data_IF_207688434745
#
_entry.id   IF_207688434745
#
_cell.length_a   1.000
_cell.length_b   1.000
_cell.length_c   1.000
_cell.angle_alpha   90.00
_cell.angle_beta   90.00
_cell.angle_gamma   90.00
#
_symmetry.space_group_name_H-M   'P 1'
#
loop_
_entity.id
_entity.type
_entity.pdbx_description
1 polymer ?
#
# COMPACT_ATOMS: atom_id res chain seq x y z
N UNK A 1 -47.85 -63.41 35.98
CA UNK A 1 -46.81 -62.33 36.50
C UNK A 1 -46.35 -61.90 35.15
N UNK A 2 -46.89 -60.47 34.83
CA UNK A 2 -46.64 -60.17 33.24
C UNK A 2 -45.59 -59.28 33.31
N UNK A 3 -44.64 -59.15 32.50
CA UNK A 3 -44.03 -58.25 32.34
C UNK A 3 -44.45 -57.24 31.27
N UNK A 4 -44.07 -55.89 31.58
CA UNK A 4 -44.31 -54.66 30.90
C UNK A 4 -43.01 -54.34 30.83
N UNK A 5 -42.78 -54.33 29.60
CA UNK A 5 -41.71 -53.57 28.68
C UNK A 5 -41.69 -52.30 28.99
N UNK A 6 -40.72 -51.53 29.04
CA UNK A 6 -40.10 -49.77 29.19
C UNK A 6 -39.23 -50.16 27.55
N UNK A 7 -40.01 -49.24 26.63
CA UNK A 7 -39.50 -48.43 25.95
C UNK A 7 -38.62 -47.37 25.81
N UNK A 8 -36.84 -47.42 25.68
CA UNK A 8 -36.47 -46.22 26.00
C UNK A 8 -36.60 -45.51 24.46
N UNK A 9 -37.21 -44.46 24.61
CA UNK A 9 -36.85 -42.94 23.33
C UNK A 9 -35.50 -42.43 23.69
N UNK A 10 -34.95 -42.64 22.31
CA UNK A 10 -33.35 -42.05 22.29
C UNK A 10 -33.49 -40.90 21.47
N UNK A 11 -33.77 -39.90 21.79
CA UNK A 11 -33.84 -38.64 21.21
C UNK A 11 -31.95 -38.10 20.57
N UNK A 12 -32.46 -38.19 19.23
CA UNK A 12 -30.87 -37.77 18.21
C UNK A 12 -31.28 -36.79 18.31
N UNK A 13 -29.82 -35.66 18.95
CA UNK A 13 -29.77 -34.08 18.66
C UNK A 13 -28.88 -34.00 17.16
N UNK A 14 -29.71 -33.52 16.36
CA UNK A 14 -28.97 -33.00 14.82
C UNK A 14 -28.26 -32.10 15.07
N UNK A 15 -27.14 -31.84 15.60
CA UNK A 15 -26.39 -30.08 15.77
C UNK A 15 -25.99 -29.26 14.27
N UNK A 16 -26.83 -28.66 13.48
CA UNK A 16 -25.84 -27.90 12.16
C UNK A 16 -25.16 -27.33 12.96
N UNK A 17 -24.07 -27.58 12.18
CA UNK A 17 -22.50 -26.95 12.64
C UNK A 17 -22.48 -25.61 11.37
N UNK A 18 -23.08 -24.74 11.75
CA UNK A 18 -23.31 -23.37 10.46
C UNK A 18 -21.51 -22.72 10.52
N UNK A 19 -20.97 -23.60 9.58
CA UNK A 19 -19.77 -23.02 9.05
C UNK A 19 -19.82 -21.26 8.53
N UNK A 20 -19.94 -20.51 9.66
CA UNK A 20 -19.73 -18.81 8.91
C UNK A 20 -18.69 -19.13 8.35
N UNK A 21 -18.84 -18.80 6.77
CA UNK A 21 -18.34 -18.28 5.71
C UNK A 21 -17.86 -16.61 6.24
N UNK A 22 -16.18 -16.49 6.65
CA UNK A 22 -15.94 -15.23 6.64
C UNK A 22 -16.04 -14.49 4.91
N UNK A 23 -17.35 -13.92 5.15
CA UNK A 23 -17.27 -12.39 3.80
C UNK A 23 -16.59 -11.59 4.32
N UNK A 24 -15.35 -10.99 3.60
CA UNK A 24 -14.60 -9.58 3.88
C UNK A 24 -15.62 -9.10 3.82
N UNK A 25 -16.24 -8.15 4.63
CA UNK A 25 -17.29 -6.91 5.13
C UNK A 25 -16.90 -5.94 3.85
N UNK A 26 -17.91 -5.73 3.57
CA UNK A 26 -17.71 -4.78 2.76
C UNK A 26 -17.03 -3.21 3.21
N UNK A 27 -16.39 -2.68 2.78
CA UNK A 27 -16.05 -1.05 3.30
C UNK A 27 -16.93 -0.45 3.44
N UNK A 28 -17.96 -0.16 4.12
CA UNK A 28 -19.23 0.22 4.18
C UNK A 28 -20.34 0.37 2.79
N UNK A 29 -21.61 -0.31 2.81
CA UNK A 29 -22.89 -0.20 1.73
C UNK A 29 -23.07 1.11 1.81
N UNK A 30 -22.62 2.43 1.43
CA UNK A 30 -22.85 3.53 1.13
C UNK A 30 -23.28 3.21 -0.53
N UNK A 31 -24.77 4.09 -0.80
CA UNK A 31 -24.60 4.50 -2.13
C UNK A 31 -23.78 4.38 -2.79
N UNK A 32 -22.89 4.28 -3.49
CA UNK A 32 -22.13 5.35 -4.14
C UNK A 32 -22.73 5.55 -5.64
N UNK A 33 -21.86 6.57 -5.95
CA UNK A 33 -22.08 8.01 -7.07
C UNK A 33 -21.73 7.40 -8.04
N UNK A 34 -21.99 7.56 -9.36
CA UNK A 34 -21.59 7.21 -10.78
C UNK A 34 -20.57 8.82 -10.75
N UNK A 35 -19.23 8.60 -11.46
CA UNK A 35 -18.86 9.61 -11.80
C UNK A 35 -18.22 9.56 -13.19
N UNK A 36 -18.52 10.51 -14.33
CA UNK A 36 -18.16 10.20 -15.48
C UNK A 36 -18.56 9.29 -16.22
N UNK A 37 -19.91 8.31 -15.39
CA UNK A 37 -20.41 7.27 -16.21
C UNK A 37 -20.11 6.00 -15.55
N UNK A 38 -18.75 6.45 -14.07
CA UNK A 38 -18.49 4.69 -13.91
C UNK A 38 -18.59 5.11 -12.12
N UNK A 39 -19.08 4.17 -11.82
CA UNK A 39 -19.29 4.14 -10.29
C UNK A 39 -18.01 3.85 -9.25
N UNK A 40 -18.23 4.62 -8.11
CA UNK A 40 -17.06 4.57 -7.49
C UNK A 40 -17.60 5.08 -6.16
N UNK A 41 -17.42 4.10 -4.90
CA UNK A 41 -18.29 3.63 -3.55
C UNK A 41 -17.27 3.67 -2.49
N UNK A 42 -17.74 3.87 -1.12
CA UNK A 42 -16.89 3.10 -0.05
C UNK A 42 -16.04 4.28 0.29
N UNK A 43 -14.87 3.75 0.74
CA UNK A 43 -13.77 4.53 1.24
C UNK A 43 -12.87 4.67 0.43
N UNK A 44 -13.20 4.46 -0.66
CA UNK A 44 -12.59 4.92 -2.28
C UNK A 44 -13.33 6.20 -2.80
N UNK A 45 -14.55 6.11 -2.93
CA UNK A 45 -15.25 7.34 -3.07
C UNK A 45 -14.80 8.38 -2.29
N UNK A 46 -14.96 8.50 -0.67
CA UNK A 46 -14.84 9.36 0.02
C UNK A 46 -13.06 10.18 -0.25
N UNK A 47 -11.96 8.67 -0.46
CA UNK A 47 -10.85 9.77 -0.75
C UNK A 47 -11.25 10.45 -1.87
N UNK A 48 -11.79 9.99 -2.79
CA UNK A 48 -11.81 10.47 -4.43
C UNK A 48 -12.23 11.85 -4.67
N UNK A 49 -13.76 12.02 -3.65
CA UNK A 49 -14.58 13.56 -3.04
C UNK A 49 -13.51 14.10 -2.00
N UNK A 50 -12.47 13.73 -1.23
CA UNK A 50 -11.77 14.66 -0.67
C UNK A 50 -11.07 15.07 -1.33
N UNK A 51 -10.24 14.45 -2.76
CA UNK A 51 -9.64 15.24 -3.89
C UNK A 51 -10.26 16.18 -4.78
N UNK A 52 -11.58 16.68 -4.61
CA UNK A 52 -12.07 17.21 -5.63
C UNK A 52 -12.78 16.15 -6.57
N UNK A 53 -12.92 14.86 -6.55
CA UNK A 53 -13.93 14.17 -7.63
C UNK A 53 -13.06 14.61 -8.88
N UNK A 54 -13.62 14.28 -9.95
CA UNK A 54 -13.74 14.48 -11.49
C UNK A 54 -13.04 15.61 -11.78
N UNK A 55 -13.08 16.60 -10.86
CA UNK A 55 -12.67 18.40 -10.68
C UNK A 55 -11.18 18.64 -10.34
N UNK A 56 -10.41 17.41 -9.83
CA UNK A 56 -10.08 17.34 -9.10
C UNK A 56 -8.54 16.46 -9.58
N UNK A 57 -6.94 16.02 -9.52
CA UNK A 57 -6.24 15.88 -9.89
C UNK A 57 -6.21 14.61 -10.48
N UNK A 58 -7.03 13.66 -9.68
CA UNK A 58 -7.54 12.38 -10.51
C UNK A 58 -8.17 12.21 -11.51
N UNK A 59 -9.06 13.10 -11.71
CA UNK A 59 -9.74 12.89 -13.02
C UNK A 59 -11.36 12.26 -13.22
N UNK A 60 -11.54 11.52 -14.46
CA UNK A 60 -12.86 10.75 -14.06
C UNK A 60 -12.59 9.28 -13.97
N UNK A 61 -13.28 8.28 -13.23
CA UNK A 61 -12.28 7.21 -13.59
C UNK A 61 -12.41 6.58 -14.65
N UNK A 62 -11.90 5.77 -14.59
CA UNK A 62 -11.39 4.72 -16.16
C UNK A 62 -11.28 3.11 -15.90
N UNK A 63 -11.77 3.01 -14.57
CA UNK A 63 -12.04 1.42 -13.98
C UNK A 63 -13.31 1.20 -13.13
N UNK A 64 -13.97 0.39 -12.96
CA UNK A 64 -15.19 -0.05 -11.64
C UNK A 64 -13.91 -0.31 -10.54
N UNK A 65 -14.39 -0.17 -9.46
CA UNK A 65 -13.42 -0.84 -8.15
C UNK A 65 -13.54 -2.56 -8.16
N UNK A 66 -12.46 -2.56 -7.97
CA UNK A 66 -11.72 -4.06 -8.42
C UNK A 66 -11.34 -4.48 -7.12
N UNK A 67 -10.99 -6.07 -6.54
CA UNK A 67 -10.42 -6.92 -6.14
C UNK A 67 -8.80 -6.47 -6.18
N UNK A 68 -7.85 -5.88 -4.90
CA UNK A 68 -6.58 -6.21 -5.01
C UNK A 68 -6.08 -7.35 -3.81
N UNK A 69 -4.36 -7.31 -4.23
CA UNK A 69 -4.18 -8.75 -3.52
C UNK A 69 -4.12 -8.34 -2.34
N UNK A 70 -4.10 -9.51 -1.39
CA UNK A 70 -4.40 -9.67 0.42
C UNK A 70 -5.29 -8.90 0.56
N UNK A 71 -6.57 -9.10 -0.02
CA UNK A 71 -8.04 -8.50 0.51
C UNK A 71 -7.80 -6.70 0.87
N UNK A 72 -7.29 -6.32 -0.09
CA UNK A 72 -8.08 -4.71 -0.07
C UNK A 72 -8.63 -4.45 -1.52
N UNK A 73 -9.15 -3.07 -2.10
CA UNK A 73 -9.77 -2.78 -2.94
C UNK A 73 -8.84 -1.59 -3.88
N UNK A 74 -8.92 -1.72 -4.97
CA UNK A 74 -8.41 -0.21 -6.04
C UNK A 74 -9.33 0.30 -6.91
N UNK A 75 -9.38 1.56 -7.15
CA UNK A 75 -9.82 1.77 -8.44
C UNK A 75 -8.70 3.19 -9.54
N UNK A 76 -8.90 2.90 -10.45
CA UNK A 76 -8.07 3.69 -11.47
C UNK A 76 -9.11 4.66 -11.75
N UNK A 77 -7.93 5.90 -12.48
CA UNK A 77 -8.43 7.04 -12.89
C UNK A 77 -7.45 7.24 -13.68
N UNK A 78 -8.17 8.88 -14.67
CA UNK A 78 -7.34 9.55 -15.26
C UNK A 78 -5.60 9.46 -15.25
N UNK A 79 -5.91 10.18 -14.06
CA UNK A 79 -4.35 10.89 -12.62
C UNK A 79 -3.99 9.54 -12.32
N UNK A 80 -4.62 8.94 -11.60
CA UNK A 80 -3.79 8.46 -10.61
C UNK A 80 -4.93 6.98 -10.44
N UNK A 81 -4.07 6.38 -9.31
CA UNK A 81 -5.68 5.51 -8.62
C UNK A 81 -5.44 5.39 -7.00
N UNK A 82 -6.71 4.98 -6.51
CA UNK A 82 -6.27 5.02 -5.12
C UNK A 82 -6.74 3.20 -4.54
N UNK A 83 -6.10 3.31 -3.80
CA UNK A 83 -6.01 2.10 -3.31
C UNK A 83 -6.24 2.33 -1.90
N UNK A 84 -7.22 0.58 -1.26
CA UNK A 84 -7.85 0.85 -0.13
C UNK A 84 -7.25 -0.37 0.76
N UNK A 85 -7.03 -0.63 1.46
CA UNK A 85 -6.91 -2.01 2.41
C UNK A 85 -7.69 -1.51 3.89
N UNK A 86 -8.05 -2.68 4.80
CA UNK A 86 -8.42 -1.94 6.15
C UNK A 86 -7.50 -1.81 6.88
N UNK A 87 -6.53 -2.50 6.77
CA UNK A 87 -5.20 -1.80 7.57
C UNK A 87 -4.66 -0.37 7.42
N UNK A 88 -4.94 -0.17 6.32
CA UNK A 88 -4.21 1.24 5.95
C UNK A 88 -5.22 2.79 5.40
N UNK A 89 -6.31 2.10 4.93
CA UNK A 89 -7.49 2.91 4.59
C UNK A 89 -7.41 3.39 3.24
N UNK A 90 -8.04 4.32 2.67
CA UNK A 90 -7.83 4.72 1.10
C UNK A 90 -6.58 5.64 0.85
N UNK A 91 -6.30 5.53 -0.04
CA UNK A 91 -4.70 6.10 -0.03
C UNK A 91 -4.55 6.56 -1.94
N UNK A 92 -4.34 8.21 -2.28
CA UNK A 92 -4.26 7.98 -3.67
C UNK A 92 -2.33 7.89 -4.04
N UNK A 93 -2.50 7.09 -4.92
CA UNK A 93 -1.00 6.81 -6.23
C UNK A 93 -0.83 7.75 -6.94
N UNK A 94 0.01 8.17 -7.93
CA UNK A 94 -0.06 8.56 -8.93
C UNK A 94 1.12 8.97 -9.73
N UNK A 95 1.20 9.27 -10.97
CA UNK A 95 2.21 9.88 -11.79
C UNK A 95 3.50 9.11 -11.61
N UNK A 96 4.56 9.68 -11.42
CA UNK A 96 6.10 8.49 -11.57
C UNK A 96 5.81 8.10 -10.31
N UNK A 97 5.51 8.28 -9.24
CA UNK A 97 5.28 7.84 -7.80
C UNK A 97 4.55 6.27 -8.52
N UNK A 98 3.23 6.24 -8.80
CA UNK A 98 2.09 4.94 -9.29
C UNK A 98 3.38 4.02 -10.17
N UNK A 99 4.05 4.78 -11.06
CA UNK A 99 4.74 4.36 -12.19
C UNK A 99 5.48 2.88 -11.72
N UNK A 100 6.54 3.87 -10.37
CA UNK A 100 7.56 3.20 -10.06
C UNK A 100 6.82 1.88 -8.90
N UNK A 101 5.94 2.02 -8.59
CA UNK A 101 5.58 1.26 -7.34
C UNK A 101 5.10 0.08 -8.25
N UNK A 102 4.23 0.39 -9.32
CA UNK A 102 3.66 -0.70 -10.28
C UNK A 102 5.31 -1.83 -10.93
N UNK A 103 6.39 -0.86 -11.21
CA UNK A 103 7.03 -1.77 -11.70
C UNK A 103 7.92 -2.99 -10.73
N UNK A 104 7.95 -2.41 -9.15
CA UNK A 104 7.80 -2.97 -8.03
C UNK A 104 6.93 -4.42 -7.91
N UNK A 105 5.70 -4.25 -8.18
CA UNK A 105 4.48 -5.32 -7.74
C UNK A 105 3.78 -4.50 -6.71
N UNK A 106 3.33 -3.57 -7.26
CA UNK A 106 2.35 -3.08 -6.27
C UNK A 106 2.22 -3.30 -4.59
N UNK A 107 0.83 -3.73 -4.52
CA UNK A 107 0.68 -4.01 -3.45
C UNK A 107 1.06 -5.54 -3.09
N UNK A 108 1.54 -6.17 -4.17
CA UNK A 108 2.49 -7.24 -3.60
C UNK A 108 3.58 -7.21 -3.43
N UNK A 109 3.97 -6.13 -3.48
CA UNK A 109 5.94 -5.87 -3.38
C UNK A 109 5.81 -5.25 -2.12
N UNK A 110 5.34 -3.73 -1.77
CA UNK A 110 6.08 -2.88 -1.07
C UNK A 110 4.48 -2.47 0.03
N UNK A 111 3.67 -3.65 -0.30
CA UNK A 111 2.23 -3.03 -0.15
C UNK A 111 1.40 -2.10 -0.39
N UNK A 112 0.08 -2.09 0.54
CA UNK A 112 -0.54 -0.94 0.28
C UNK A 112 0.46 0.26 0.45
N UNK A 113 0.03 1.17 0.28
CA UNK A 113 0.14 2.68 0.56
C UNK A 113 -0.64 3.00 2.49
N UNK A 114 0.48 3.72 2.93
CA UNK A 114 0.28 4.43 4.08
C UNK A 114 -0.24 5.52 3.83
N UNK A 115 0.30 6.54 3.01
CA UNK A 115 0.06 7.96 2.91
C UNK A 115 -0.44 8.52 1.32
N UNK A 116 -1.32 9.37 1.22
CA UNK A 116 -1.35 10.04 -0.21
C UNK A 116 0.04 10.46 -0.72
N UNK A 117 0.31 10.75 -1.64
CA UNK A 117 1.42 11.45 -2.46
C UNK A 117 1.66 12.88 -1.78
N UNK A 118 2.19 13.01 -0.58
CA UNK A 118 2.78 14.48 -0.17
C UNK A 118 3.99 15.08 -0.54
N UNK A 119 4.24 16.21 -0.72
CA UNK A 119 5.20 17.09 -0.26
C UNK A 119 6.17 16.77 0.39
N UNK A 120 7.27 17.04 0.21
CA UNK A 120 8.86 16.77 1.10
C UNK A 120 8.74 17.94 1.61
N UNK A 121 9.48 18.13 3.03
CA UNK A 121 9.41 18.54 4.01
C UNK A 121 10.14 20.14 3.24
N UNK A 122 11.27 19.60 2.31
CA UNK A 122 12.35 20.52 1.81
C UNK A 122 11.39 21.30 0.37
N UNK A 123 10.26 21.15 0.08
CA UNK A 123 9.81 21.21 -0.78
C UNK A 123 9.75 20.80 -2.43
N UNK A 124 10.55 20.15 -1.94
CA UNK A 124 11.80 20.13 -3.81
C UNK A 124 10.92 18.36 -4.24
N UNK A 125 10.94 17.97 -3.27
CA UNK A 125 10.37 16.60 -3.84
C UNK A 125 8.75 15.87 -3.62
N UNK A 126 8.36 14.74 -3.78
CA UNK A 126 7.23 14.12 -3.68
C UNK A 126 7.33 12.57 -3.12
N UNK A 127 6.23 12.29 -2.67
CA UNK A 127 7.01 10.66 -1.62
C UNK A 127 5.54 10.27 -1.52
N UNK A 128 5.39 8.69 -1.53
CA UNK A 128 4.38 7.72 -0.83
C UNK A 128 5.19 6.82 -0.04
N UNK A 129 4.67 6.68 1.58
CA UNK A 129 5.61 5.38 2.03
C UNK A 129 4.62 4.29 1.89
N UNK A 130 5.10 3.26 2.24
CA UNK A 130 3.73 1.25 2.08
C UNK A 130 4.42 0.79 3.19
N UNK A 131 3.23 0.00 3.48
CA UNK A 131 3.20 -1.01 5.16
C UNK A 131 4.43 -2.01 4.43
N UNK A 132 4.93 -2.29 3.84
CA UNK A 132 6.07 -3.26 4.17
C UNK A 132 7.21 -2.41 4.35
N UNK A 133 7.51 -1.18 4.73
CA UNK A 133 8.63 -0.78 4.87
C UNK A 133 9.34 -0.50 3.96
N UNK A 134 8.55 -0.15 2.52
CA UNK A 134 9.34 0.62 1.38
C UNK A 134 8.52 1.96 1.61
N UNK A 135 9.63 3.03 0.70
CA UNK A 135 8.87 4.14 -0.15
C UNK A 135 9.44 4.42 -1.26
N UNK A 136 8.79 5.34 -1.92
CA UNK A 136 9.12 6.18 -3.33
C UNK A 136 9.07 7.81 -3.09
N UNK A 137 10.48 8.10 -3.61
CA UNK A 137 10.65 9.72 -3.31
C UNK A 137 10.98 9.90 -5.25
N UNK A 138 10.50 11.32 -5.57
CA UNK A 138 10.47 11.78 -6.51
C UNK A 138 10.91 13.02 -6.76
N UNK A 139 12.22 13.43 -7.57
CA UNK A 139 11.86 15.16 -7.68
C UNK A 139 12.28 15.09 -9.05
N UNK A 140 11.97 16.34 -9.85
CA UNK A 140 12.56 16.94 -10.99
C UNK A 140 13.77 16.57 -11.52
N UNK A 141 15.00 16.32 -10.77
CA UNK A 141 16.19 15.82 -11.29
C UNK A 141 16.98 14.45 -10.94
N UNK A 142 15.95 13.58 -10.57
CA UNK A 142 16.28 12.47 -10.49
C UNK A 142 15.21 11.23 -10.75
N UNK A 143 14.16 11.89 -10.80
CA UNK A 143 12.81 10.67 -11.21
C UNK A 143 12.08 10.11 -9.67
N UNK A 144 11.72 9.19 -9.91
CA UNK A 144 11.21 8.57 -9.18
C UNK A 144 12.07 7.35 -8.63
N UNK A 145 12.52 7.08 -7.24
CA UNK A 145 13.18 5.61 -6.47
C UNK A 145 12.87 5.22 -5.67
N UNK A 146 13.33 4.02 -5.36
CA UNK A 146 12.93 3.15 -4.24
C UNK A 146 13.93 3.64 -3.08
N UNK A 147 13.30 3.52 -1.71
CA UNK A 147 14.38 3.18 -0.86
C UNK A 147 13.54 2.36 0.39
N UNK A 148 14.42 1.42 0.88
CA UNK A 148 13.29 0.08 1.55
C UNK A 148 14.55 -0.43 3.06
N UNK A 149 13.80 -0.54 3.31
CA UNK A 149 13.61 -1.93 4.90
C UNK A 149 15.15 -1.33 5.40
N UNK A 150 15.90 -1.47 6.30
CA UNK A 150 17.15 -1.05 7.31
C UNK A 150 17.80 0.34 6.14
N UNK A 151 18.10 0.59 5.48
CA UNK A 151 18.79 1.53 4.51
C UNK A 151 17.53 2.59 4.54
N UNK A 152 16.43 2.41 4.67
CA UNK A 152 15.33 3.68 4.63
C UNK A 152 15.14 3.74 5.67
N UNK A 153 15.34 2.77 6.70
CA UNK A 153 15.22 3.21 8.15
C UNK A 153 16.65 4.04 8.93
N UNK A 154 17.18 3.85 8.34
CA UNK A 154 18.97 4.33 8.74
C UNK A 154 18.58 5.67 7.93
N UNK A 155 18.30 6.02 6.96
CA UNK A 155 18.33 7.11 6.05
C UNK A 155 17.15 8.07 7.04
N UNK A 156 15.69 7.89 7.31
CA UNK A 156 15.00 8.13 7.58
C UNK A 156 15.33 8.87 9.58
N UNK A 157 16.17 8.10 10.13
CA UNK A 157 17.19 8.06 10.96
C UNK A 157 17.95 9.34 11.52
N UNK A 158 18.47 9.94 10.09
CA UNK A 158 19.33 10.66 9.63
C UNK A 158 18.64 12.06 9.34
N UNK A 159 16.83 11.88 9.49
CA UNK A 159 16.41 13.38 8.88
C UNK A 159 15.89 13.33 7.06
N UNK A 160 15.98 12.02 6.70
CA UNK A 160 15.52 11.67 5.35
C UNK A 160 16.32 12.86 3.82
N UNK A 161 15.67 13.09 3.12
CA UNK A 161 16.08 14.38 2.02
C UNK A 161 16.54 15.27 3.04
N UNK A 162 16.56 15.89 3.85
CA UNK A 162 17.07 16.86 4.57
C UNK A 162 18.71 16.32 5.21
N UNK A 163 19.06 15.33 5.27
CA UNK A 163 20.00 14.91 5.74
C UNK A 163 21.64 15.03 4.44
N UNK A 164 22.84 14.94 4.77
CA UNK A 164 23.63 14.94 4.20
C UNK A 164 23.64 13.98 2.91
N UNK A 165 23.15 12.91 2.48
CA UNK A 165 22.36 12.24 1.36
C UNK A 165 21.38 12.85 0.48
N UNK A 166 20.34 13.53 1.10
CA UNK A 166 19.39 14.40 0.06
C UNK A 166 18.67 12.86 -0.16
N UNK A 167 18.37 13.12 -1.54
CA UNK A 167 17.65 11.60 -2.54
C UNK A 167 18.24 11.33 -3.18
N UNK A 168 17.70 10.10 -2.91
CA UNK A 168 18.17 9.05 -3.53
C UNK A 168 18.13 8.88 -5.70
N UNK A 169 19.24 8.35 -5.83
CA UNK A 169 19.20 8.75 -7.35
C UNK A 169 19.63 7.65 -8.21
N UNK A 170 19.08 6.20 -7.37
CA UNK A 170 19.22 4.68 -8.33
C UNK A 170 18.30 4.42 -7.30
N UNK A 171 17.77 2.75 -7.70
CA UNK A 171 17.20 2.00 -6.72
C UNK A 171 18.17 1.29 -6.19
N UNK A 172 18.00 0.47 -4.84
CA UNK A 172 18.42 -0.42 -4.34
C UNK A 172 18.90 -1.59 -4.66
N UNK A 173 20.38 -1.70 -4.89
CA UNK A 173 20.96 -2.76 -5.27
C UNK A 173 21.72 -3.90 -4.57
N UNK A 174 22.19 -4.73 -5.35
CA UNK A 174 23.37 -5.59 -4.25
C UNK A 174 24.49 -5.30 -4.79
N UNK A 175 25.41 -5.10 -3.22
CA UNK A 175 26.86 -4.65 -3.55
C UNK A 175 27.60 -5.61 -4.45
N UNK A 176 28.78 -5.39 -5.06
CA UNK A 176 29.49 -6.11 -5.42
C UNK A 176 29.82 -7.18 -4.81
N UNK A 177 29.83 -8.98 -5.36
CA UNK A 177 30.21 -10.15 -4.60
C UNK A 177 28.97 -10.39 -3.84
N UNK A 178 27.44 -9.73 -4.04
CA UNK A 178 26.56 -10.18 -2.92
C UNK A 178 26.27 -9.94 -1.82
N UNK A 179 27.56 -9.80 -0.91
CA UNK A 179 26.93 -9.64 0.70
C UNK A 179 26.41 -8.81 1.31
N UNK A 180 25.56 -8.21 0.34
CA UNK A 180 25.41 -6.76 1.22
C UNK A 180 23.63 -6.29 0.37
N UNK A 181 23.63 -5.12 0.64
CA UNK A 181 22.97 -4.03 -0.35
C UNK A 181 23.36 -2.17 -0.16
N UNK A 182 22.63 -1.31 -1.10
CA UNK A 182 23.49 -0.34 -1.32
C UNK A 182 22.48 0.04 -1.94
N UNK A 183 22.67 1.79 -1.67
CA UNK A 183 21.82 2.80 -2.28
C UNK A 183 22.25 3.87 -2.80
N UNK A 184 22.49 4.50 -3.74
CA UNK A 184 23.11 5.79 -3.98
C UNK A 184 21.72 6.74 -3.87
N UNK A 185 22.43 8.04 -3.08
CA UNK A 185 21.69 9.35 -3.10
C UNK A 185 22.14 10.22 -3.50
N UNK A 186 22.27 11.60 -3.97
CA UNK A 186 23.11 12.95 -4.37
C UNK A 186 24.35 13.43 -3.42
N UNK A 187 24.07 12.84 -2.00
CA UNK A 187 25.15 13.38 -1.18
C UNK A 187 26.02 12.39 -0.71
N UNK A 188 25.70 11.23 -1.15
CA UNK A 188 26.45 10.16 -0.91
C UNK A 188 26.09 8.89 -1.19
N UNK A 189 26.41 7.78 -0.44
CA UNK A 189 25.65 6.26 -0.50
C UNK A 189 25.56 5.38 1.22
N UNK A 190 24.55 4.82 0.71
CA UNK A 190 24.24 3.90 1.98
C UNK A 190 24.30 2.97 1.90
N UNK A 191 25.37 1.75 2.71
CA UNK A 191 25.32 0.20 2.57
C UNK A 191 24.43 -0.44 3.71
N UNK A 192 23.90 -1.70 3.24
CA UNK A 192 23.64 -2.74 4.37
C UNK A 192 24.21 -3.98 4.39
N UNK A 193 24.88 -4.61 5.73
CA UNK A 193 25.19 -6.31 5.71
C UNK A 193 24.39 -6.56 6.39
N UNK A 194 24.29 -8.14 6.59
CA UNK A 194 23.45 -9.13 7.80
C UNK A 194 24.46 -8.62 8.79
N UNK A 195 25.84 -8.24 9.07
CA UNK A 195 26.37 -8.47 10.01
C UNK A 195 26.92 -6.66 10.79
N UNK A 196 26.97 -5.89 9.63
CA UNK A 196 27.57 -4.08 9.90
C UNK A 196 25.95 -3.28 10.32
N UNK A 197 24.72 -3.71 9.57
CA UNK A 197 23.36 -2.82 9.54
C UNK A 197 23.56 -2.14 8.41
N UNK A 198 22.76 -0.91 8.18
CA UNK A 198 22.90 -0.03 7.25
C UNK A 198 23.74 1.22 8.25
N UNK A 199 24.77 1.85 7.66
CA UNK A 199 25.21 2.89 7.09
C UNK A 199 25.64 3.54 6.14
N UNK A 200 25.79 5.38 6.19
CA UNK A 200 26.44 5.83 4.92
C UNK A 200 27.83 6.37 5.33
N UNK A 201 28.23 7.06 3.77
CA UNK A 201 28.67 7.90 3.81
C UNK A 201 28.11 9.30 3.22
N UNK A 202 28.36 10.05 4.12
CA UNK A 202 28.59 11.22 3.78
C UNK A 202 28.73 12.33 5.08
#
# INVERSE_FOLDING_TARGET
>A
MSKRLMFRAATVSVSLAVTALIGSAPAHAGEGSYHCGVLVYGAIEDKYLSLNAQNGKLGCPTTTEADAAGGGRQQWFKGGSVFWHPRTGAHVVWGAILGKWVQYGRESGYGYPLTDELTTPDRVGRYNHFERGGSIYWTPATGAHTVYGAIRGEWAAKGWERSCLRYPIADEADTPGGGGRYQLFQGGSMYWTPNGGAHSTC
#
